data_IF_604931128707
#
_entry.id   IF_604931128707
#
_cell.length_a   1.000
_cell.length_b   1.000
_cell.length_c   1.000
_cell.angle_alpha   90.00
_cell.angle_beta   90.00
_cell.angle_gamma   90.00
#
_symmetry.space_group_name_H-M   'P 1'
#
loop_
_entity.id
_entity.type
_entity.pdbx_description
1 polymer ?
#
# COMPACT_ATOMS: atom_id res chain seq x y z
N UNK A 1 1.13 14.21 -1.43
CA UNK A 1 -0.23 13.86 -1.23
C UNK A 1 -0.75 14.85 0.03
N UNK A 2 -0.60 15.31 0.50
CA UNK A 2 -1.00 16.25 1.15
C UNK A 2 -1.71 17.33 0.31
N UNK A 3 -1.46 17.88 -0.76
CA UNK A 3 -1.82 18.83 -1.98
C UNK A 3 -2.77 18.13 -2.69
N UNK A 4 -2.88 16.56 -3.31
CA UNK A 4 -3.42 16.01 -3.70
C UNK A 4 -5.07 15.85 -3.26
N UNK A 5 -4.77 15.53 -1.96
CA UNK A 5 -6.31 15.70 -0.50
C UNK A 5 -6.47 16.76 0.13
N UNK A 6 -6.56 18.10 -0.84
CA UNK A 6 -6.50 19.27 -0.87
C UNK A 6 -6.64 19.95 0.74
N UNK A 7 -4.79 19.23 1.28
CA UNK A 7 -4.62 20.37 2.43
C UNK A 7 -3.11 20.30 2.15
N UNK A 8 -2.75 21.88 2.64
CA UNK A 8 -1.69 22.59 2.52
C UNK A 8 0.04 21.21 2.76
N UNK A 9 0.97 22.19 1.79
CA UNK A 9 1.60 20.99 1.54
C UNK A 9 2.52 20.32 2.89
N UNK A 10 2.47 21.06 4.00
CA UNK A 10 3.02 20.89 5.31
C UNK A 10 2.10 20.53 6.10
N UNK A 11 1.06 19.86 5.77
CA UNK A 11 0.59 19.06 6.75
C UNK A 11 0.65 17.79 7.85
N UNK A 12 0.47 17.68 8.75
CA UNK A 12 1.32 16.58 9.70
C UNK A 12 0.75 15.37 9.23
N UNK A 13 1.22 14.39 9.44
CA UNK A 13 0.89 12.77 8.71
C UNK A 13 -0.47 12.29 9.45
N UNK A 14 -0.62 13.18 11.01
CA UNK A 14 -1.40 11.87 11.67
C UNK A 14 -3.13 12.92 11.64
N UNK A 15 -2.68 14.30 10.62
CA UNK A 15 -4.11 14.78 10.13
C UNK A 15 -4.54 14.10 8.68
N UNK A 16 -3.65 13.90 8.02
CA UNK A 16 -3.71 13.52 7.03
C UNK A 16 -4.63 11.53 7.12
N UNK A 17 -3.77 11.23 7.73
CA UNK A 17 -4.41 9.76 8.24
C UNK A 17 -5.42 9.57 8.57
N UNK A 18 -5.46 11.04 9.77
CA UNK A 18 -7.18 10.57 10.05
C UNK A 18 -8.21 11.24 9.01
N UNK A 19 -8.10 12.25 8.48
CA UNK A 19 -9.15 12.55 7.06
C UNK A 19 -9.42 10.68 6.28
N UNK A 20 -8.32 10.65 6.10
CA UNK A 20 -7.97 9.23 5.51
C UNK A 20 -9.25 8.41 5.62
N UNK A 21 -9.11 7.97 7.34
CA UNK A 21 -9.91 7.21 8.19
C UNK A 21 -10.78 7.04 8.17
N UNK A 22 -11.84 8.68 7.85
CA UNK A 22 -12.99 9.04 7.80
C UNK A 22 -13.14 8.61 6.05
N UNK A 23 -12.58 9.25 5.04
CA UNK A 23 -12.87 9.03 3.63
C UNK A 23 -12.93 7.56 3.29
N UNK A 24 -12.47 7.03 3.79
CA UNK A 24 -12.80 5.26 3.67
C UNK A 24 -13.66 4.55 3.81
N UNK A 25 -14.83 5.44 4.82
CA UNK A 25 -15.87 4.83 5.15
C UNK A 25 -16.76 5.05 4.39
N UNK A 26 -16.49 6.48 3.63
CA UNK A 26 -17.76 7.39 2.87
C UNK A 26 -17.83 6.94 1.20
N UNK A 27 -18.88 6.85 0.08
CA UNK A 27 -18.60 6.35 -0.82
C UNK A 27 -19.82 7.23 -1.97
N UNK A 28 -19.21 7.39 -3.12
CA UNK A 28 -20.52 8.48 -4.19
C UNK A 28 -20.13 7.47 -5.21
N UNK A 29 -21.39 7.35 -5.71
CA UNK A 29 -21.08 5.82 -7.26
C UNK A 29 -20.97 6.78 -8.15
N UNK A 30 -20.25 6.63 -9.14
CA UNK A 30 -19.52 6.79 -10.54
C UNK A 30 -20.84 7.08 -11.11
N UNK A 31 -20.55 7.85 -12.36
CA UNK A 31 -21.61 8.62 -13.17
C UNK A 31 -20.45 7.50 -14.68
N UNK A 32 -21.56 7.32 -15.88
CA UNK A 32 -20.88 6.68 -17.21
C UNK A 32 -21.30 8.23 -18.13
N UNK A 33 -20.16 8.31 -18.39
CA UNK A 33 -20.37 9.85 -19.35
C UNK A 33 -20.30 9.15 -20.83
N UNK A 34 -20.87 9.90 -22.09
CA UNK A 34 -20.81 9.30 -23.15
C UNK A 34 -19.09 9.33 -23.84
N UNK A 35 -18.67 10.22 -23.39
CA UNK A 35 -17.36 10.68 -23.95
C UNK A 35 -16.38 11.04 -22.84
N UNK A 36 -15.28 11.19 -23.15
CA UNK A 36 -14.25 11.85 -22.54
C UNK A 36 -12.49 12.03 -23.22
N UNK A 37 -11.44 13.03 -22.94
CA UNK A 37 -10.80 13.62 -23.06
C UNK A 37 -9.81 12.09 -23.21
N UNK A 38 -9.67 10.91 -22.80
CA UNK A 38 -9.48 9.46 -22.73
C UNK A 38 -9.93 8.90 -24.60
N UNK A 39 -11.10 9.44 -24.65
CA UNK A 39 -11.36 8.71 -26.05
C UNK A 39 -11.03 10.26 -27.56
N UNK A 40 -9.76 10.81 -27.26
CA UNK A 40 -9.46 11.49 -28.40
C UNK A 40 -8.75 10.73 -29.60
N UNK A 41 -7.76 10.04 -29.06
CA UNK A 41 -7.42 9.06 -30.02
C UNK A 41 -7.82 7.52 -29.49
N UNK A 42 -7.82 6.32 -30.52
CA UNK A 42 -8.18 5.11 -30.62
C UNK A 42 -7.70 4.27 -31.44
N UNK A 43 -6.44 3.88 -30.52
CA UNK A 43 -5.71 2.82 -32.12
C UNK A 43 -6.00 1.09 -31.64
N UNK A 44 -6.40 0.96 -32.43
CA UNK A 44 -7.15 -0.64 -32.56
C UNK A 44 -6.70 -2.05 -33.50
N UNK A 45 -6.45 -3.01 -32.78
CA UNK A 45 -5.53 -4.50 -33.31
C UNK A 45 -4.99 -4.26 -34.44
N UNK A 46 -4.32 -4.50 -35.37
CA UNK A 46 -2.67 -4.33 -36.04
C UNK A 46 -2.17 -3.09 -35.51
N UNK A 47 -2.94 -2.13 -35.50
CA UNK A 47 -2.05 -0.84 -35.13
C UNK A 47 -1.69 -0.76 -33.73
N UNK A 48 -1.90 -1.76 -32.95
CA UNK A 48 -1.57 -1.48 -31.58
C UNK A 48 0.03 -1.69 -31.17
N UNK A 49 0.73 -0.66 -30.64
CA UNK A 49 2.22 -0.92 -30.57
C UNK A 49 2.48 0.28 -28.94
N UNK A 50 2.63 -1.28 -28.07
CA UNK A 50 3.34 -0.67 -26.70
C UNK A 50 4.15 -0.20 -26.72
N UNK A 51 5.21 -0.64 -27.68
CA UNK A 51 6.71 -0.22 -27.79
C UNK A 51 6.57 1.17 -28.02
N UNK A 52 5.71 1.87 -28.63
CA UNK A 52 6.48 3.38 -29.09
C UNK A 52 5.37 4.02 -28.08
N UNK A 53 5.37 3.39 -26.87
CA UNK A 53 4.57 4.64 -25.05
C UNK A 53 6.48 4.71 -24.54
N UNK A 54 6.33 5.88 -23.78
CA UNK A 54 7.56 6.07 -23.48
C UNK A 54 7.92 5.70 -22.45
N UNK A 55 7.53 4.25 -22.57
CA UNK A 55 7.81 3.40 -20.74
C UNK A 55 9.85 2.98 -20.65
N UNK A 56 10.35 3.66 -19.58
CA UNK A 56 11.83 3.34 -18.95
C UNK A 56 11.90 1.86 -18.88
N UNK A 57 12.87 1.53 -18.95
CA UNK A 57 13.25 0.48 -17.97
C UNK A 57 13.59 1.10 -16.57
N UNK A 58 13.15 0.66 -15.58
CA UNK A 58 13.07 1.28 -14.25
C UNK A 58 14.65 1.43 -13.61
N UNK A 59 14.81 -0.34 -13.03
CA UNK A 59 16.09 -0.71 -12.71
C UNK A 59 17.01 -1.17 -13.38
N UNK A 60 17.90 -1.18 -13.42
CA UNK A 60 19.09 -1.79 -14.45
C UNK A 60 18.74 -3.05 -14.59
N UNK A 61 18.94 -4.20 -13.48
CA UNK A 61 18.86 -5.69 -13.88
C UNK A 61 17.35 -6.05 -13.85
N UNK A 62 16.09 -4.99 -14.06
CA UNK A 62 15.00 -5.53 -14.45
C UNK A 62 15.12 -6.41 -16.34
N UNK A 63 13.82 -7.57 -15.87
CA UNK A 63 13.80 -8.46 -17.18
C UNK A 63 13.78 -7.43 -18.54
N UNK A 64 12.88 -5.85 -18.61
CA UNK A 64 12.42 -5.05 -19.67
C UNK A 64 11.93 -4.02 -19.02
N UNK A 65 10.81 -3.55 -20.07
CA UNK A 65 9.89 -1.93 -19.63
C UNK A 65 9.23 -2.25 -19.18
N UNK A 66 8.76 -1.82 -18.14
CA UNK A 66 7.59 -2.13 -17.18
C UNK A 66 6.39 -0.92 -17.45
N UNK A 67 5.50 -1.20 -18.09
CA UNK A 67 4.40 0.06 -18.45
C UNK A 67 3.73 0.00 -17.06
N UNK A 68 2.90 -1.08 -16.49
CA UNK A 68 2.47 -0.97 -15.42
C UNK A 68 3.31 -0.93 -13.77
N UNK A 69 3.80 0.10 -13.56
CA UNK A 69 4.63 0.56 -12.29
C UNK A 69 2.95 0.89 -11.71
N UNK A 70 2.73 2.35 -12.07
CA UNK A 70 1.62 2.78 -11.30
C UNK A 70 0.64 3.20 -12.16
N UNK A 71 0.05 2.24 -13.06
CA UNK A 71 -1.21 1.84 -13.73
C UNK A 71 -2.42 1.42 -12.56
N UNK A 72 -3.63 1.57 -13.19
CA UNK A 72 -4.87 1.47 -11.95
C UNK A 72 -5.17 0.03 -13.00
N UNK A 73 -5.23 -0.89 -12.90
CA UNK A 73 -5.69 -2.22 -13.00
C UNK A 73 -6.82 -2.43 -13.13
N UNK A 74 -7.89 -2.46 -13.82
CA UNK A 74 -9.54 -2.30 -13.81
C UNK A 74 -9.39 -3.89 -14.36
N UNK A 75 -10.63 -4.88 -13.53
CA UNK A 75 -11.12 -5.28 -13.54
C UNK A 75 -12.83 -5.97 -13.55
N UNK A 76 -13.64 -7.04 -13.40
CA UNK A 76 -14.69 -7.16 -13.62
C UNK A 76 -15.28 -8.59 -12.82
N UNK A 77 -15.58 -8.73 -11.69
CA UNK A 77 -16.25 -9.95 -10.77
C UNK A 77 -17.11 -10.45 -11.61
N UNK A 78 -16.86 -11.12 -12.16
CA UNK A 78 -17.95 -12.25 -13.33
C UNK A 78 -19.51 -12.40 -12.62
N UNK A 79 -19.50 -12.75 -11.28
CA UNK A 79 -20.19 -13.28 -10.56
C UNK A 79 -21.36 -12.22 -10.24
N UNK A 80 -20.34 -10.81 -9.72
CA UNK A 80 -21.25 -9.71 -9.10
C UNK A 80 -21.68 -8.51 -9.93
N UNK A 81 -20.59 -8.38 -11.17
CA UNK A 81 -20.48 -7.36 -11.77
C UNK A 81 -19.69 -5.87 -10.97
N UNK A 82 -19.36 -5.83 -10.04
CA UNK A 82 -18.55 -5.56 -9.12
C UNK A 82 -17.32 -5.18 -10.17
N UNK A 83 -17.03 -3.79 -10.24
CA UNK A 83 -14.98 -3.67 -10.67
C UNK A 83 -14.23 -3.25 -9.55
N UNK A 84 -13.05 -3.82 -9.65
CA UNK A 84 -12.37 -3.50 -8.76
C UNK A 84 -10.75 -2.61 -9.69
N UNK A 85 -10.25 -1.69 -8.89
CA UNK A 85 -9.14 -0.86 -9.45
C UNK A 85 -7.93 -1.42 -8.48
N UNK A 86 -6.61 -1.92 -9.38
CA UNK A 86 -5.68 -2.76 -8.43
C UNK A 86 -4.30 -1.75 -8.95
N UNK A 87 -3.30 -2.21 -8.27
CA UNK A 87 -1.80 -1.72 -9.07
C UNK A 87 -1.30 -2.98 -9.09
N UNK A 88 -0.69 -3.38 -10.42
CA UNK A 88 -0.11 -4.60 -10.50
C UNK A 88 1.01 -4.50 -11.72
N UNK A 89 2.08 -5.11 -11.07
CA UNK A 89 3.04 -4.82 -12.20
C UNK A 89 2.81 -5.67 -13.45
N UNK A 90 3.61 -4.75 -14.38
CA UNK A 90 3.30 -5.76 -15.91
C UNK A 90 4.12 -5.21 -17.02
N UNK A 91 5.04 -6.19 -17.69
CA UNK A 91 5.97 -5.29 -18.07
C UNK A 91 5.75 -6.09 -20.40
N UNK A 92 6.28 -4.96 -20.97
CA UNK A 92 5.91 -5.08 -22.51
C UNK A 92 6.51 -6.38 -22.64
N UNK A 93 6.35 -7.21 -23.41
CA UNK A 93 6.62 -8.56 -23.66
C UNK A 93 6.95 -7.93 -25.22
N UNK A 94 5.84 -8.33 -26.43
CA UNK A 94 5.58 -8.30 -27.83
C UNK A 94 5.37 -6.54 -28.06
N UNK A 95 4.71 -6.79 -29.01
CA UNK A 95 4.10 -5.02 -29.66
C UNK A 95 2.41 -5.08 -28.84
N UNK A 96 1.79 -5.66 -28.59
CA UNK A 96 0.49 -5.60 -28.00
C UNK A 96 0.66 -6.54 -27.05
N UNK A 97 1.53 -6.99 -26.35
CA UNK A 97 1.56 -8.05 -24.58
C UNK A 97 2.13 -7.65 -23.53
N UNK A 98 1.66 -7.77 -22.71
CA UNK A 98 2.15 -7.51 -21.21
C UNK A 98 1.97 -8.89 -20.36
N UNK A 99 3.00 -9.34 -19.66
CA UNK A 99 3.06 -10.18 -19.09
C UNK A 99 2.87 -9.66 -17.81
N UNK A 100 2.19 -10.30 -16.77
CA UNK A 100 1.87 -9.48 -15.44
C UNK A 100 2.00 -10.66 -14.32
N UNK A 101 2.94 -10.53 -12.97
CA UNK A 101 2.79 -10.95 -11.80
C UNK A 101 1.11 -10.59 -11.46
N UNK A 102 0.78 -11.89 -12.01
CA UNK A 102 -1.07 -12.53 -11.36
C UNK A 102 -1.09 -12.98 -10.26
N UNK A 103 -1.35 -12.78 -9.14
CA UNK A 103 -1.18 -13.81 -7.52
C UNK A 103 -2.70 -14.10 -7.58
N UNK A 104 -3.01 -15.47 -7.96
CA UNK A 104 -4.74 -15.84 -7.68
C UNK A 104 -4.95 -15.95 -6.75
N UNK A 105 -4.78 -16.37 -5.29
CA UNK A 105 -5.05 -16.43 -4.46
C UNK A 105 -5.16 -15.10 -3.17
N UNK A 106 -4.28 -14.42 -3.66
CA UNK A 106 -4.31 -13.09 -2.84
C UNK A 106 -4.71 -11.81 -2.99
N UNK A 107 -5.07 -11.49 -4.32
CA UNK A 107 -5.23 -10.11 -5.23
C UNK A 107 -6.83 -9.97 -6.06
N UNK A 108 -7.38 -9.10 -5.38
CA UNK A 108 -8.77 -8.99 -6.33
C UNK A 108 -9.28 -9.57 -7.86
N UNK A 109 -7.91 -8.89 -8.56
CA UNK A 109 -7.98 -9.09 -9.96
C UNK A 109 -7.26 -10.85 -10.23
N UNK A 110 -6.72 -11.52 -9.26
CA UNK A 110 -6.37 -12.97 -9.31
C UNK A 110 -7.62 -13.59 -9.02
N UNK A 111 -8.53 -13.47 -8.15
CA UNK A 111 -9.91 -14.08 -8.05
C UNK A 111 -10.68 -13.53 -8.61
N UNK A 112 -11.03 -12.73 -9.76
CA UNK A 112 -11.87 -12.46 -10.64
C UNK A 112 -10.93 -13.17 -11.63
N UNK A 113 -9.95 -13.59 -12.06
CA UNK A 113 -9.15 -14.66 -13.06
C UNK A 113 -9.87 -15.39 -12.79
N UNK A 114 -9.67 -15.85 -11.70
CA UNK A 114 -10.25 -17.58 -11.78
C UNK A 114 -11.19 -18.08 -11.48
N UNK A 115 -12.30 -16.98 -11.72
CA UNK A 115 -13.34 -16.90 -11.56
C UNK A 115 -13.80 -16.86 -13.75
N UNK A 116 -13.18 -16.16 -14.31
CA UNK A 116 -13.20 -16.31 -15.78
C UNK A 116 -12.79 -17.71 -15.90
N UNK A 117 -11.83 -18.08 -15.51
CA UNK A 117 -11.00 -19.42 -16.08
C UNK A 117 -12.13 -20.62 -15.48
N UNK A 118 -12.50 -20.23 -14.57
CA UNK A 118 -13.41 -21.29 -14.14
C UNK A 118 -14.79 -21.68 -15.08
N UNK A 119 -14.78 -20.35 -16.02
CA UNK A 119 -15.94 -20.20 -16.95
C UNK A 119 -15.78 -20.70 -18.64
N UNK A 120 -14.12 -21.04 -18.27
CA UNK A 120 -14.03 -21.40 -19.84
C UNK A 120 -13.40 -19.80 -20.87
N UNK A 121 -13.08 -18.30 -20.00
CA UNK A 121 -13.56 -17.44 -20.28
C UNK A 121 -12.42 -16.84 -20.04
N UNK A 122 -12.21 -15.43 -21.40
CA UNK A 122 -10.68 -14.64 -20.99
C UNK A 122 -11.24 -13.68 -20.01
N UNK A 123 -10.29 -13.29 -19.20
CA UNK A 123 -10.55 -12.19 -17.93
C UNK A 123 -10.73 -10.82 -18.80
N UNK A 124 -11.54 -9.97 -18.86
CA UNK A 124 -10.84 -8.15 -19.30
C UNK A 124 -10.72 -7.66 -18.49
N UNK A 125 -9.39 -6.71 -19.03
CA UNK A 125 -8.60 -5.64 -18.50
C UNK A 125 -8.33 -4.98 -19.11
N UNK A 126 -8.24 -3.41 -17.74
CA UNK A 126 -8.00 -2.37 -18.70
C UNK A 126 -6.78 -1.80 -17.63
N UNK A 127 -5.97 -0.93 -18.18
CA UNK A 127 -4.80 -0.47 -17.68
C UNK A 127 -5.05 1.11 -17.37
N UNK A 128 -4.82 1.69 -16.60
CA UNK A 128 -5.25 3.05 -16.62
C UNK A 128 -3.84 3.55 -16.27
N UNK A 129 -3.70 4.89 -16.78
CA UNK A 129 -2.32 5.32 -16.25
C UNK A 129 -2.71 6.69 -16.88
N UNK A 130 -1.86 7.95 -16.08
CA UNK A 130 -1.72 8.87 -15.84
C UNK A 130 -3.73 9.60 -15.23
N UNK A 131 -3.80 8.98 -14.32
CA UNK A 131 -5.44 9.77 -13.54
C UNK A 131 -4.89 10.41 -12.13
N UNK A 132 -6.23 10.79 -11.70
CA UNK A 132 -6.42 11.25 -10.56
C UNK A 132 -5.30 10.67 -9.60
N UNK A 133 -4.55 11.80 -8.90
CA UNK A 133 -3.88 11.12 -7.42
C UNK A 133 -4.17 10.47 -6.30
N UNK A 134 -5.52 10.64 -6.05
CA UNK A 134 -6.40 10.15 -5.10
C UNK A 134 -6.50 8.93 -5.43
N UNK A 135 -6.97 8.38 -7.24
CA UNK A 135 -7.08 6.92 -7.20
C UNK A 135 -6.01 6.36 -7.36
N UNK A 136 -4.60 6.60 -7.49
CA UNK A 136 -3.40 5.75 -7.44
C UNK A 136 -3.45 5.37 -5.89
N UNK A 137 -3.48 6.33 -4.76
CA UNK A 137 -3.38 6.19 -3.28
C UNK A 137 -4.34 5.39 -3.10
N UNK A 138 -5.89 5.12 -3.42
CA UNK A 138 -6.60 3.97 -3.43
C UNK A 138 -6.22 2.67 -3.85
N UNK A 139 -5.97 2.99 -5.19
CA UNK A 139 -6.07 1.50 -5.73
C UNK A 139 -4.51 0.63 -5.10
N UNK A 140 -3.86 1.33 -4.63
CA UNK A 140 -2.85 0.49 -3.53
C UNK A 140 -3.62 0.07 -2.87
N UNK A 141 -4.57 0.05 -2.23
CA UNK A 141 -5.15 -0.06 -0.65
C UNK A 141 -5.77 -0.70 -0.63
N UNK A 142 -5.90 -1.71 0.16
CA UNK A 142 -6.91 -2.94 0.79
C UNK A 142 -8.37 -2.34 1.05
N UNK A 143 -9.19 -2.05 -0.09
CA UNK A 143 -10.36 -1.73 -0.46
C UNK A 143 -11.29 -2.97 0.27
N UNK A 144 -12.59 -3.08 0.46
CA UNK A 144 -13.79 -3.67 1.12
C UNK A 144 -13.63 -4.82 -0.41
N UNK A 145 -13.80 -6.10 -0.74
CA UNK A 145 -14.04 -6.57 -1.24
C UNK A 145 -16.01 -6.14 -1.95
N UNK A 146 -16.37 -6.03 -2.93
CA UNK A 146 -17.18 -5.35 -3.78
C UNK A 146 -18.03 -3.97 -3.17
N UNK A 147 -17.00 -3.18 -3.13
CA UNK A 147 -16.58 -1.74 -3.15
C UNK A 147 -15.89 -1.64 -3.94
N UNK A 148 -16.07 -0.27 -4.99
CA UNK A 148 -14.89 -0.01 -6.37
C UNK A 148 -14.67 0.74 -5.48
N UNK A 149 -12.74 1.53 -6.13
CA UNK A 149 -12.17 2.47 -5.28
C UNK A 149 -12.75 3.77 -6.30
N UNK A 150 -13.63 3.54 -7.67
CA UNK A 150 -14.21 5.12 -8.43
C UNK A 150 -15.12 5.21 -6.95
N UNK A 151 -15.99 4.68 -6.11
CA UNK A 151 -17.13 4.81 -5.17
C UNK A 151 -15.89 6.05 -4.12
N UNK A 152 -15.30 5.32 -3.90
CA UNK A 152 -14.52 6.04 -2.50
C UNK A 152 -13.50 7.21 -3.23
N UNK A 153 -13.32 7.29 -4.47
CA UNK A 153 -12.29 8.20 -4.92
C UNK A 153 -13.15 9.71 -5.03
N UNK A 154 -14.87 9.26 -5.53
CA UNK A 154 -16.00 10.27 -5.68
C UNK A 154 -16.17 11.37 -3.84
N UNK A 155 -16.32 10.20 -2.97
CA UNK A 155 -16.10 10.63 -1.37
C UNK A 155 -14.99 11.43 -1.18
N UNK A 156 -13.41 11.21 -1.71
CA UNK A 156 -12.26 12.41 -1.68
C UNK A 156 -12.71 13.29 -2.16
N UNK A 157 -13.50 13.07 -3.38
CA UNK A 157 -13.93 14.35 -4.45
C UNK A 157 -14.99 15.12 -3.81
N UNK A 158 -15.34 14.98 -3.29
CA UNK A 158 -16.83 15.21 -2.57
C UNK A 158 -17.70 15.49 -4.53
N UNK A 159 -17.57 14.74 -5.45
CA UNK A 159 -18.43 14.38 -6.29
C UNK A 159 -18.55 13.20 -7.47
N UNK A 160 -19.18 12.42 -8.06
CA UNK A 160 -18.78 10.81 -8.93
C UNK A 160 -18.04 11.45 -10.02
N UNK A 161 -17.13 10.38 -10.36
CA UNK A 161 -16.56 10.02 -10.82
C UNK A 161 -16.91 9.72 -12.39
N UNK A 162 -16.32 10.82 -12.96
CA UNK A 162 -16.57 10.64 -14.43
C UNK A 162 -16.52 8.80 -15.27
N UNK A 163 -16.56 8.08 -15.78
CA UNK A 163 -16.18 7.17 -16.25
C UNK A 163 -16.51 7.11 -17.97
N UNK A 164 -16.28 6.53 -18.80
CA UNK A 164 -16.23 6.21 -20.11
C UNK A 164 -16.36 4.69 -20.15
N UNK A 165 -17.07 3.98 -21.44
CA UNK A 165 -16.84 2.49 -21.49
C UNK A 165 -15.59 2.48 -22.35
N UNK A 166 -15.47 1.28 -22.27
CA UNK A 166 -13.72 0.58 -22.76
C UNK A 166 -14.14 0.50 -24.63
N UNK A 167 -13.18 0.50 -25.27
CA UNK A 167 -13.56 0.06 -26.67
C UNK A 167 -14.06 -0.80 -26.77
N UNK A 168 -13.18 -2.09 -26.52
CA UNK A 168 -12.91 -3.49 -26.70
C UNK A 168 -13.24 -4.83 -25.75
N UNK A 169 -13.08 -4.08 -24.40
CA UNK A 169 -13.86 -4.60 -23.33
C UNK A 169 -14.87 -4.16 -22.64
N UNK A 170 -15.79 -5.17 -21.81
CA UNK A 170 -16.73 -4.37 -20.87
C UNK A 170 -16.66 -3.51 -19.63
N UNK A 171 -15.58 -3.00 -19.64
CA UNK A 171 -15.31 -2.16 -18.45
C UNK A 171 -15.13 -0.84 -18.39
N UNK A 172 -15.51 0.28 -17.23
CA UNK A 172 -15.42 1.45 -17.53
C UNK A 172 -14.05 1.84 -16.64
N UNK A 173 -13.96 3.45 -17.44
CA UNK A 173 -12.31 3.49 -16.84
C UNK A 173 -12.64 5.35 -16.92
N UNK A 174 -11.76 5.74 -15.78
CA UNK A 174 -12.07 7.33 -15.60
C UNK A 174 -12.00 8.33 -17.42
N UNK A 175 -13.08 8.76 -17.52
CA UNK A 175 -13.21 9.73 -18.34
C UNK A 175 -12.06 10.71 -19.01
N UNK A 176 -11.29 11.40 -17.57
CA UNK A 176 -10.36 12.76 -17.71
C UNK A 176 -8.96 11.14 -17.87
N UNK A 177 -8.73 9.92 -17.99
CA UNK A 177 -7.27 9.36 -18.07
C UNK A 177 -6.19 9.66 -19.06
N UNK A 178 -5.25 9.72 -18.86
CA UNK A 178 -4.36 9.72 -20.06
C UNK A 178 -4.33 8.88 -21.06
N UNK A 179 -3.80 7.68 -20.63
CA UNK A 179 -4.00 6.78 -21.06
C UNK A 179 -4.78 5.53 -21.00
N UNK A 180 -5.43 4.66 -21.54
CA UNK A 180 -5.76 3.01 -21.22
C UNK A 180 -5.83 2.68 -22.26
N UNK A 181 -5.04 0.92 -22.03
CA UNK A 181 -4.39 0.06 -22.31
C UNK A 181 -5.66 -1.05 -22.28
N UNK A 182 -6.38 -1.89 -23.04
CA UNK A 182 -7.58 -2.78 -23.26
C UNK A 182 -7.18 -3.90 -23.64
N UNK A 183 -7.21 -5.06 -23.03
CA UNK A 183 -7.22 -6.52 -23.62
C UNK A 183 -7.73 -7.77 -22.41
N UNK A 184 -7.65 -8.66 -22.43
CA UNK A 184 -7.76 -10.01 -22.25
C UNK A 184 -5.85 -10.59 -21.83
N UNK A 185 -7.10 -11.65 -20.68
CA UNK A 185 -6.06 -12.55 -20.05
C UNK A 185 -6.58 -14.05 -20.12
N UNK A 186 -5.70 -14.78 -20.65
CA UNK A 186 -6.46 -16.02 -21.50
C UNK A 186 -6.13 -17.69 -19.62
N UNK A 187 -6.36 -18.01 -19.29
CA UNK A 187 -6.16 -18.88 -18.96
C UNK A 187 -5.43 -20.55 -19.67
N UNK A 188 -4.72 -19.91 -20.05
CA UNK A 188 -3.84 -20.96 -21.40
C UNK A 188 -2.11 -20.90 -21.16
N UNK A 189 -1.61 -21.25 -21.02
CA UNK A 189 -0.26 -21.43 -20.93
C UNK A 189 0.44 -20.99 -22.19
N UNK A 190 -0.21 -21.47 -23.17
CA UNK A 190 0.35 -21.01 -24.34
C UNK A 190 0.35 -19.82 -24.92
N UNK A 191 -0.07 -18.95 -24.52
CA UNK A 191 -0.25 -17.45 -24.38
C UNK A 191 0.47 -17.02 -23.39
N UNK A 192 1.19 -17.51 -22.35
CA UNK A 192 2.00 -16.63 -21.55
C UNK A 192 3.75 -16.25 -21.57
N UNK A 193 3.83 -15.63 -21.43
CA UNK A 193 5.48 -15.21 -22.08
C UNK A 193 5.93 -14.51 -20.72
N UNK A 194 7.29 -14.40 -20.89
CA UNK A 194 8.25 -14.29 -19.78
C UNK A 194 8.25 -12.92 -19.24
N UNK A 195 7.90 -12.96 -17.77
CA UNK A 195 8.32 -11.48 -17.16
C UNK A 195 9.06 -11.94 -15.96
N UNK A 196 9.60 -10.51 -15.40
CA UNK A 196 10.61 -10.55 -14.38
C UNK A 196 12.64 -10.56 -15.03
N UNK A 197 13.61 -10.35 -14.01
CA UNK A 197 13.12 -9.66 -13.05
C UNK A 197 12.67 -8.43 -12.68
N UNK A 198 12.25 -7.95 -11.84
CA UNK A 198 11.52 -6.52 -11.37
C UNK A 198 11.84 -6.02 -9.83
N UNK A 199 12.65 -4.58 -10.00
CA UNK A 199 12.88 -3.54 -8.99
C UNK A 199 11.69 -3.92 -7.75
N UNK A 200 11.51 -4.40 -6.80
CA UNK A 200 10.46 -4.73 -6.32
C UNK A 200 10.20 -3.37 -4.45
N UNK A 201 9.35 -3.23 -4.45
CA UNK A 201 9.39 -1.64 -3.18
C UNK A 201 10.09 -2.79 -2.56
N UNK A 202 10.74 -3.62 -1.84
CA UNK A 202 11.53 -4.22 -1.14
C UNK A 202 13.24 -3.73 -1.22
N UNK A 203 13.01 -2.99 -2.64
CA UNK A 203 14.35 -2.34 -2.45
C UNK A 203 15.30 -3.38 -3.21
N UNK A 204 15.12 -4.76 -3.44
CA UNK A 204 15.63 -6.15 -3.64
C UNK A 204 15.19 -6.37 -5.41
N UNK A 205 15.67 -6.61 -6.15
CA UNK A 205 15.17 -7.02 -7.03
C UNK A 205 14.65 -8.88 -6.63
N UNK A 206 13.17 -8.84 -7.43
CA UNK A 206 12.62 -10.35 -7.08
C UNK A 206 12.44 -11.00 -8.27
N UNK A 207 12.41 -11.99 -8.24
CA UNK A 207 12.06 -13.05 -9.18
C UNK A 207 13.18 -13.56 -10.37
N UNK A 208 12.66 -14.64 -11.03
CA UNK A 208 13.65 -14.92 -12.47
C UNK A 208 12.71 -14.71 -13.34
N UNK A 209 13.11 -14.39 -14.83
CA UNK A 209 12.08 -14.57 -16.32
C UNK A 209 10.97 -16.21 -15.68
N UNK A 210 10.05 -15.70 -15.75
CA UNK A 210 8.66 -16.86 -15.88
C UNK A 210 7.81 -16.48 -16.67
N UNK A 211 7.71 -18.08 -17.40
CA UNK A 211 5.89 -17.57 -18.15
C UNK A 211 5.21 -17.48 -16.98
N UNK A 212 4.14 -15.74 -17.42
CA UNK A 212 3.30 -15.49 -16.47
C UNK A 212 2.19 -15.24 -17.27
N UNK A 213 1.00 -15.39 -16.85
CA UNK A 213 -0.38 -14.74 -17.47
C UNK A 213 0.09 -13.44 -18.11
N UNK A 214 -0.33 -13.31 -19.66
CA UNK A 214 -0.41 -12.45 -20.40
C UNK A 214 -1.18 -11.71 -20.72
N UNK A 215 -1.49 -10.20 -20.27
CA UNK A 215 -2.36 -9.25 -21.52
C UNK A 215 -2.25 -9.26 -22.92
N UNK A 216 -3.41 -9.71 -23.46
CA UNK A 216 -3.69 -9.53 -24.95
C UNK A 216 -3.88 -8.07 -25.71
N UNK A 217 -3.38 -7.19 -25.57
CA UNK A 217 -3.85 -6.01 -26.23
C UNK A 217 -4.50 -5.69 -27.16
N UNK A 218 -5.60 -5.15 -27.17
CA UNK A 218 -6.89 -4.95 -28.13
C UNK A 218 -7.20 -3.49 -28.52
N UNK A 219 -6.52 -2.55 -28.18
CA UNK A 219 -6.82 -1.62 -28.10
C UNK A 219 -6.04 -0.11 -27.47
N UNK A 220 -5.75 0.57 -27.41
CA UNK A 220 -4.77 1.83 -26.72
C UNK A 220 -5.82 3.19 -27.05
N UNK A 221 -6.62 3.85 -26.10
CA UNK A 221 -6.69 4.66 -26.43
C UNK A 221 -6.36 6.29 -25.18
N UNK A 222 -5.77 7.35 -25.86
CA UNK A 222 -5.73 8.29 -25.11
C UNK A 222 -5.91 9.69 -25.65
N UNK A 223 -5.77 10.66 -24.37
CA UNK A 223 -5.99 11.99 -24.97
C UNK A 223 -4.54 12.43 -25.55
N UNK A 224 -5.00 13.53 -26.50
CA UNK A 224 -4.04 14.76 -27.24
C UNK A 224 -2.99 15.07 -26.19
N UNK A 225 -1.79 14.52 -26.17
CA UNK A 225 -0.88 15.06 -25.95
C UNK A 225 -0.63 14.15 -24.31
N UNK A 226 -0.72 13.18 -24.64
CA UNK A 226 -0.45 12.31 -23.02
C UNK A 226 0.44 12.46 -22.27
N UNK A 227 -0.01 12.38 -20.97
CA UNK A 227 1.20 11.96 -19.85
C UNK A 227 1.44 10.92 -19.64
N UNK A 228 2.63 9.88 -19.77
CA UNK A 228 3.06 8.56 -19.37
C UNK A 228 3.08 8.63 -17.82
N UNK A 229 2.53 8.53 -16.88
CA UNK A 229 2.61 8.56 -15.56
C UNK A 229 3.57 6.84 -15.04
N UNK A 230 4.25 6.95 -14.48
CA UNK A 230 4.86 5.62 -14.05
C UNK A 230 5.76 5.95 -12.51
N UNK A 231 5.99 4.91 -11.98
CA UNK A 231 6.67 5.40 -10.38
C UNK A 231 7.60 4.11 -9.99
N UNK A 232 8.91 4.39 -9.83
CA UNK A 232 9.54 3.87 -9.41
C UNK A 232 9.64 3.19 -8.23
N UNK A 233 9.12 2.05 -8.44
CA UNK A 233 8.64 1.03 -7.21
C UNK A 233 9.76 0.55 -6.10
N UNK A 234 10.88 0.16 -6.69
CA UNK A 234 11.75 -0.39 -6.19
C UNK A 234 12.82 1.20 -5.98
N UNK A 235 13.22 1.00 -4.55
CA UNK A 235 14.32 2.58 -4.10
C UNK A 235 15.80 2.03 -3.77
N UNK A 236 17.04 2.59 -3.42
CA UNK A 236 17.72 2.09 -2.55
C UNK A 236 17.73 1.99 -1.16
N UNK A 237 17.99 1.54 -0.38
CA UNK A 237 18.18 1.07 1.13
C UNK A 237 18.02 2.89 1.73
N UNK A 238 16.90 2.57 3.03
CA UNK A 238 16.54 3.98 3.28
C UNK A 238 16.12 5.10 2.21
N UNK A 239 16.06 4.72 1.09
CA UNK A 239 14.98 5.56 0.06
C UNK A 239 13.67 5.11 0.07
N UNK A 240 12.62 6.07 -0.44
CA UNK A 240 11.61 5.74 -0.92
C UNK A 240 11.14 6.98 -1.82
N UNK A 241 10.35 5.72 -2.49
CA UNK A 241 9.27 6.72 -3.53
C UNK A 241 8.17 6.99 -3.23
N UNK A 242 7.05 7.71 -3.89
CA UNK A 242 5.99 8.05 -3.58
C UNK A 242 5.04 7.10 -3.67
N UNK A 243 5.00 6.27 -4.23
CA UNK A 243 3.91 5.02 -4.01
C UNK A 243 4.27 4.99 -2.37
N UNK A 244 5.40 4.41 -1.87
CA UNK A 244 5.40 4.18 -0.67
C UNK A 244 5.18 5.32 0.56
N UNK A 245 5.50 6.54 0.03
CA UNK A 245 4.60 7.60 0.78
C UNK A 245 2.83 7.59 1.09
N UNK A 246 2.72 7.31 -0.20
CA UNK A 246 0.97 7.21 -0.42
C UNK A 246 0.46 6.29 0.72
N UNK A 247 1.12 4.92 0.26
CA UNK A 247 0.57 3.84 0.60
C UNK A 247 1.00 3.65 1.94
N UNK A 248 1.96 4.24 3.13
CA UNK A 248 1.75 4.46 4.54
C UNK A 248 1.00 5.04 5.16
N UNK A 249 0.43 6.72 4.45
CA UNK A 249 -0.49 6.67 4.55
C UNK A 249 -2.04 6.43 4.61
N UNK A 250 -2.16 5.66 3.85
CA UNK A 250 -3.39 4.32 3.35
C UNK A 250 -3.44 3.52 4.16
N UNK A 251 -2.51 2.79 4.27
CA UNK A 251 -2.09 1.58 5.38
C UNK A 251 -2.14 2.22 6.99
N UNK A 252 -1.70 2.91 7.14
CA UNK A 252 -1.86 3.73 8.64
C UNK A 252 -3.24 3.94 9.12
N UNK A 253 -3.80 4.36 8.09
CA UNK A 253 -5.38 5.16 8.58
C UNK A 253 -6.29 3.61 8.27
N UNK A 254 -6.16 2.70 7.80
CA UNK A 254 -6.95 1.46 7.59
C UNK A 254 -6.50 0.75 8.90
N UNK A 255 -4.92 0.13 9.49
CA UNK A 255 -4.73 -0.27 10.96
C UNK A 255 -5.40 0.03 12.24
N UNK A 256 -5.29 1.81 11.81
CA UNK A 256 -6.14 2.32 13.12
C UNK A 256 -7.69 1.98 12.90
N UNK A 257 -8.28 2.15 11.80
CA UNK A 257 -9.77 1.53 11.50
C UNK A 257 -9.94 0.16 11.99
N UNK A 258 -8.72 -0.73 11.77
CA UNK A 258 -9.03 -1.92 12.18
C UNK A 258 -9.02 -2.08 13.43
N UNK A 259 -8.30 -1.53 14.48
CA UNK A 259 -7.59 -1.33 15.51
C UNK A 259 -8.88 -1.05 16.94
N UNK A 260 -9.58 0.64 15.81
CA UNK A 260 -10.78 1.04 16.59
C UNK A 260 -12.10 0.36 16.49
N UNK A 261 -11.94 -1.05 15.05
CA UNK A 261 -13.15 -1.48 14.69
C UNK A 261 -13.28 -2.80 15.96
N UNK A 262 -12.45 -3.07 15.94
CA UNK A 262 -12.06 -4.51 17.32
C UNK A 262 -12.15 -3.86 18.38
N UNK A 263 -12.41 -2.89 18.78
CA UNK A 263 -12.65 -2.08 20.01
C UNK A 263 -11.56 -2.04 21.67
N UNK A 264 -10.59 -2.07 20.61
CA UNK A 264 -9.22 -1.62 21.45
C UNK A 264 -8.98 -0.17 21.98
N UNK A 265 -8.99 -0.31 23.10
CA UNK A 265 -8.65 1.09 23.81
C UNK A 265 -7.43 1.91 23.90
N UNK A 266 -7.67 3.28 23.75
CA UNK A 266 -6.21 3.61 23.69
C UNK A 266 -5.62 3.82 23.09
N UNK A 267 -5.89 3.79 21.69
CA UNK A 267 -4.73 3.84 20.46
C UNK A 267 -4.71 5.56 20.54
N UNK A 268 -3.44 6.22 20.18
CA UNK A 268 -3.41 7.63 20.02
C UNK A 268 -2.50 7.36 18.95
N UNK A 269 -1.74 6.98 18.17
CA UNK A 269 -1.80 7.48 16.37
C UNK A 269 -1.48 6.03 16.62
N UNK A 270 -1.23 6.07 14.99
CA UNK A 270 -0.54 4.81 13.96
C UNK A 270 0.35 5.42 13.16
N UNK A 271 1.66 4.88 12.84
CA UNK A 271 2.11 5.67 11.89
C UNK A 271 3.36 4.53 10.72
N UNK A 272 2.94 4.59 9.81
CA UNK A 272 4.21 3.74 8.50
C UNK A 272 5.15 4.39 8.39
N UNK A 273 6.41 3.92 8.41
CA UNK A 273 7.55 4.73 7.91
C UNK A 273 8.05 4.61 6.47
N UNK A 274 8.03 5.19 5.84
CA UNK A 274 7.96 5.08 4.29
C UNK A 274 8.94 4.38 3.66
N UNK A 275 10.50 4.43 4.01
CA UNK A 275 11.21 3.29 3.95
C UNK A 275 10.56 2.02 3.79
N UNK A 276 10.16 1.45 5.14
CA UNK A 276 9.40 0.09 4.96
C UNK A 276 8.36 -0.24 4.53
N UNK A 277 8.23 0.70 3.39
CA UNK A 277 6.63 0.64 3.10
C UNK A 277 5.17 -0.19 3.29
N UNK A 278 4.88 -0.27 4.85
CA UNK A 278 4.35 -0.98 5.20
C UNK A 278 4.69 -2.19 5.98
N UNK A 279 5.82 -2.46 5.53
CA UNK A 279 6.38 -3.90 6.43
C UNK A 279 6.60 -3.77 7.97
N UNK A 280 6.78 -2.61 8.25
CA UNK A 280 6.87 -2.18 9.90
C UNK A 280 5.69 -1.14 9.84
N UNK A 281 4.88 -1.62 11.18
CA UNK A 281 4.14 -0.07 11.92
C UNK A 281 3.85 0.10 12.93
N UNK A 282 3.93 1.18 13.54
CA UNK A 282 4.21 1.40 14.61
C UNK A 282 2.62 1.89 15.45
N UNK A 283 2.60 1.28 16.47
CA UNK A 283 0.94 1.76 17.41
C UNK A 283 1.38 2.41 18.34
N UNK A 284 1.25 4.06 18.24
CA UNK A 284 1.34 4.75 19.87
C UNK A 284 0.16 4.46 20.59
N UNK A 285 0.04 3.96 22.38
CA UNK A 285 -1.24 3.83 22.73
C UNK A 285 -0.54 4.25 24.24
N UNK A 286 -2.24 5.01 24.57
CA UNK A 286 -2.07 5.04 26.22
C UNK A 286 -2.51 3.47 26.81
N UNK A 287 -1.66 2.71 27.41
CA UNK A 287 -1.76 1.53 27.76
C UNK A 287 -3.06 1.65 28.98
N UNK A 288 -3.37 -0.03 28.61
CA UNK A 288 -4.29 0.17 29.68
C UNK A 288 -4.33 -1.31 30.45
N UNK A 289 -3.38 -1.82 30.16
CA UNK A 289 -3.02 -3.51 30.40
C UNK A 289 -2.09 -3.98 30.18
N UNK A 290 -1.62 -5.11 30.83
CA UNK A 290 -0.46 -5.27 30.18
C UNK A 290 -0.51 -6.32 29.30
N UNK A 291 -1.09 -7.03 28.65
CA UNK A 291 -0.96 -7.95 27.07
C UNK A 291 -1.42 -7.28 26.21
N UNK A 292 -2.18 -5.79 26.01
CA UNK A 292 -2.42 -4.79 25.13
C UNK A 292 -1.72 -4.69 24.00
N UNK A 293 -0.44 -4.87 23.81
CA UNK A 293 0.24 -4.78 22.61
C UNK A 293 0.30 -6.21 21.68
N UNK A 294 0.25 -7.45 22.71
CA UNK A 294 -0.36 -8.58 21.93
C UNK A 294 -1.83 -8.64 21.18
N UNK A 295 -2.68 -8.17 21.55
CA UNK A 295 -3.94 -7.40 20.98
C UNK A 295 -4.10 -6.81 19.97
N UNK A 296 -2.96 -6.16 19.93
CA UNK A 296 -2.46 -5.13 18.68
C UNK A 296 -2.40 -5.88 17.64
N UNK A 297 -1.26 -6.42 17.85
CA UNK A 297 -0.37 -6.91 16.48
C UNK A 297 -1.42 -8.13 16.13
N UNK A 298 -2.49 -9.28 17.41
CA UNK A 298 -3.45 -10.10 16.86
C UNK A 298 -4.31 -9.77 15.96
N UNK A 299 -5.19 -8.33 15.81
CA UNK A 299 -6.02 -7.90 15.62
C UNK A 299 -5.74 -7.14 14.06
N UNK A 300 -4.49 -6.71 14.21
CA UNK A 300 -3.22 -6.50 12.82
C UNK A 300 -3.68 -7.22 12.10
N UNK A 301 -2.98 -8.53 12.35
CA UNK A 301 -2.17 -9.66 11.96
C UNK A 301 -4.11 -10.71 11.35
N UNK A 302 -5.25 -10.63 12.48
CA UNK A 302 -6.18 -11.31 11.95
C UNK A 302 -6.84 -10.71 10.78
N UNK A 303 -6.51 -9.73 10.17
CA UNK A 303 -7.05 -9.01 9.38
C UNK A 303 -6.70 -8.99 7.33
N UNK A 304 -7.78 -8.72 6.74
CA UNK A 304 -7.44 -8.87 5.35
C UNK A 304 -6.38 -8.08 4.81
N UNK A 305 -6.47 -6.96 5.47
CA UNK A 305 -5.01 -5.85 5.63
C UNK A 305 -3.62 -6.19 5.40
N UNK A 306 -3.55 -7.05 6.52
CA UNK A 306 -2.10 -7.94 6.78
C UNK A 306 -1.49 -8.70 5.83
N UNK A 307 -2.60 -8.81 4.37
CA UNK A 307 -1.85 -10.23 3.52
C UNK A 307 -0.31 -9.91 3.06
N UNK A 308 -0.07 -8.59 2.55
CA UNK A 308 1.21 -8.36 1.78
C UNK A 308 1.96 -7.09 3.24
N UNK A 309 1.67 -7.12 3.99
CA UNK A 309 1.90 -6.37 4.83
C UNK A 309 2.16 -5.90 6.18
N UNK A 310 2.51 -5.29 7.20
CA UNK A 310 2.83 -5.23 8.52
C UNK A 310 3.57 -6.75 9.60
N UNK A 311 4.41 -7.04 9.05
CA UNK A 311 5.16 -8.42 9.19
C UNK A 311 5.68 -8.01 10.53
N UNK A 312 5.78 -6.36 10.75
CA UNK A 312 6.59 -6.50 12.43
C UNK A 312 5.71 -5.19 12.70
N UNK A 313 5.08 -5.49 14.02
CA UNK A 313 4.12 -4.34 14.86
C UNK A 313 4.93 -4.46 15.94
N UNK A 314 5.27 -3.20 16.07
CA UNK A 314 6.14 -1.86 17.17
C UNK A 314 4.64 -1.30 17.96
N UNK A 315 4.67 -1.58 19.05
CA UNK A 315 4.19 -1.44 20.06
C UNK A 315 4.82 0.22 21.04
N UNK A 316 4.69 1.58 21.44
CA UNK A 316 5.17 2.19 22.26
C UNK A 316 3.94 2.91 22.83
N UNK A 317 4.12 3.65 24.22
CA UNK A 317 3.31 4.75 25.09
C UNK A 317 3.57 5.78 24.41
N UNK A 318 2.53 6.61 24.90
CA UNK A 318 2.21 8.56 24.00
C UNK A 318 3.49 9.43 24.46
N UNK A 319 4.55 8.87 25.15
CA UNK A 319 5.90 9.59 25.21
C UNK A 319 6.76 9.30 24.58
N UNK A 320 6.44 8.82 23.14
CA UNK A 320 7.72 8.02 21.99
C UNK A 320 7.02 8.72 20.79
N UNK A 321 7.59 10.15 20.11
CA UNK A 321 7.22 10.20 19.09
C UNK A 321 7.13 8.82 17.90
N UNK A 322 6.51 8.32 17.28
CA UNK A 322 6.34 7.32 16.50
C UNK A 322 6.58 7.89 14.99
N UNK A 323 6.87 9.17 14.44
CA UNK A 323 7.44 9.12 13.22
C UNK A 323 9.08 9.75 13.55
N UNK A 324 9.47 9.72 14.92
CA UNK A 324 10.80 9.69 14.89
C UNK A 324 11.79 8.56 14.98
N UNK A 325 12.82 8.17 14.21
CA UNK A 325 13.05 6.67 14.15
C UNK A 325 14.46 6.60 15.12
N UNK A 326 14.88 7.76 15.73
CA UNK A 326 15.74 7.91 16.61
C UNK A 326 14.59 7.82 18.37
N UNK A 327 13.75 7.92 18.10
CA UNK A 327 13.11 7.42 19.63
C UNK A 327 12.16 6.01 19.59
N UNK A 328 11.99 5.67 18.23
CA UNK A 328 11.74 4.50 18.07
C UNK A 328 12.66 3.59 18.70
N UNK A 329 14.19 3.48 18.25
CA UNK A 329 15.13 2.89 18.60
C UNK A 329 15.47 3.02 19.99
N UNK A 330 15.60 4.05 20.46
CA UNK A 330 15.59 4.17 21.68
C UNK A 330 14.57 3.47 22.85
N UNK A 331 13.37 3.62 22.37
CA UNK A 331 12.58 3.14 23.49
C UNK A 331 12.77 1.46 23.00
N UNK A 332 13.10 1.06 21.67
CA UNK A 332 13.22 -0.81 21.41
C UNK A 332 14.49 -1.06 22.31
N UNK A 333 15.77 -0.23 22.29
CA UNK A 333 16.66 -0.86 22.91
C UNK A 333 16.59 -0.96 24.63
N UNK A 334 15.69 -0.03 25.56
CA UNK A 334 15.30 0.48 26.87
C UNK A 334 14.46 -0.14 26.97
N UNK A 335 13.42 -0.52 26.37
CA UNK A 335 12.07 -1.17 27.01
C UNK A 335 11.87 -2.04 27.03
N UNK A 336 12.28 -2.86 25.61
CA UNK A 336 11.98 -4.47 25.29
C UNK A 336 13.09 -5.10 25.56
N UNK A 337 12.10 -6.28 26.99
CA UNK A 337 13.04 -7.66 27.52
C UNK A 337 12.05 -8.36 26.44
N UNK A 338 13.06 -9.02 25.72
CA UNK A 338 13.00 -10.40 24.93
C UNK A 338 12.50 -11.69 25.61
N UNK A 339 13.06 -11.89 26.45
CA UNK A 339 12.67 -12.98 27.45
C UNK A 339 11.30 -12.91 27.97
N UNK A 340 10.94 -11.67 28.31
CA UNK A 340 10.11 -11.52 29.36
C UNK A 340 8.20 -10.97 28.03
N UNK A 341 8.63 -11.85 26.90
CA UNK A 341 7.62 -11.22 26.35
C UNK A 341 7.46 -10.13 25.40
N UNK A 342 8.42 -9.38 25.42
CA UNK A 342 8.96 -8.01 24.83
C UNK A 342 9.44 -8.10 23.23
N UNK A 343 8.95 -9.78 22.92
CA UNK A 343 9.06 -9.86 20.94
C UNK A 343 8.67 -11.47 21.55
N UNK A 344 7.52 -11.20 20.53
CA UNK A 344 6.94 -12.58 20.00
C UNK A 344 6.71 -12.77 18.45
N UNK A 345 7.51 -13.69 18.55
CA UNK A 345 7.40 -14.42 17.22
C UNK A 345 6.07 -15.04 16.84
N UNK A 346 4.99 -14.57 16.10
CA UNK A 346 3.78 -15.51 15.44
C UNK A 346 4.32 -15.82 13.81
N UNK A 347 4.67 -17.72 13.57
CA UNK A 347 5.51 -18.19 13.01
C UNK A 347 3.75 -18.71 11.39
N UNK A 348 4.17 -18.79 10.46
CA UNK A 348 3.58 -19.52 10.05
C UNK A 348 2.20 -19.35 9.40
N UNK A 349 2.49 -17.34 9.29
CA UNK A 349 0.75 -16.88 8.89
C UNK A 349 1.16 -16.74 7.22
N UNK A 350 -0.04 -16.42 6.62
CA UNK A 350 -0.02 -15.83 5.29
C UNK A 350 0.68 -14.36 5.17
N UNK A 351 1.42 -14.16 3.89
CA UNK A 351 2.27 -13.06 3.91
C UNK A 351 2.88 -13.18 2.52
N UNK A 352 4.03 -11.63 2.27
CA UNK A 352 4.18 -11.53 1.11
C UNK A 352 5.28 -12.90 0.10
N UNK A 353 4.86 -13.02 -0.57
CA UNK A 353 5.74 -14.16 -2.03
C UNK A 353 7.17 -13.16 -2.36
N UNK A 354 7.32 -12.52 -2.13
CA UNK A 354 8.38 -11.05 -2.55
C UNK A 354 8.91 -10.71 -1.62
N UNK A 355 8.96 -11.40 -0.31
CA UNK A 355 10.03 -11.03 1.09
C UNK A 355 11.67 -11.74 0.84
N UNK A 356 12.03 -11.05 0.09
CA UNK A 356 13.70 -11.65 0.06
C UNK A 356 14.41 -12.46 1.24
N UNK A 357 13.28 -11.87 2.49
CA UNK A 357 14.03 -12.70 3.45
C UNK A 357 13.39 -14.28 4.00
N UNK A 358 12.18 -14.36 3.47
CA UNK A 358 11.62 -15.58 3.31
C UNK A 358 12.47 -16.79 2.30
N UNK A 359 12.42 -17.78 2.99
CA UNK A 359 12.54 -19.42 2.14
C UNK A 359 11.94 -19.24 0.94
N UNK A 360 12.34 -19.91 0.29
CA UNK A 360 11.92 -20.40 -1.17
C UNK A 360 11.11 -20.73 -1.64
N UNK A 361 10.42 -21.80 -0.69
CA UNK A 361 9.43 -23.17 -0.25
C UNK A 361 8.33 -22.51 0.52
N UNK A 362 8.68 -21.54 0.79
CA UNK A 362 7.52 -20.48 1.79
C UNK A 362 6.60 -20.05 0.66
N UNK A 363 7.60 -19.16 -0.17
CA UNK A 363 7.25 -18.15 -1.37
C UNK A 363 6.27 -19.07 -2.25
N UNK A 364 5.91 -19.77 -2.73
CA UNK A 364 5.10 -20.68 -3.55
C UNK A 364 4.22 -20.89 -3.15
N UNK A 365 3.38 -19.97 -4.19
CA UNK A 365 2.16 -19.64 -3.81
C UNK A 365 1.01 -20.55 -4.58
N UNK A 366 1.77 -20.94 -5.61
CA UNK A 366 0.58 -22.24 -5.82
C UNK A 366 0.64 -23.67 -5.27
N UNK A 367 1.66 -23.86 -4.48
CA UNK A 367 1.42 -25.18 -3.45
C UNK A 367 0.36 -24.64 -2.20
N UNK A 368 0.83 -23.30 -1.94
CA UNK A 368 0.43 -22.66 -0.32
C UNK A 368 -0.87 -22.22 -0.29
N UNK A 369 -1.21 -21.32 -1.29
CA UNK A 369 -2.31 -19.83 -1.72
C UNK A 369 -1.63 -19.06 -1.49
N UNK A 370 -0.52 -18.58 -0.68
CA UNK A 370 -0.22 -17.55 -0.62
C UNK A 370 1.42 -17.36 -0.21
N UNK A 371 2.06 -16.74 -0.15
CA UNK A 371 3.52 -16.83 0.86
C UNK A 371 3.55 -16.95 2.23
N UNK A 372 4.27 -17.69 3.13
CA UNK A 372 4.32 -17.42 4.28
C UNK A 372 5.37 -16.67 5.22
N UNK A 373 4.76 -15.71 6.23
CA UNK A 373 5.34 -15.09 6.68
C UNK A 373 5.82 -15.69 8.11
N UNK A 374 6.84 -15.56 9.40
CA UNK A 374 7.19 -15.23 10.49
C UNK A 374 7.29 -13.87 10.76
N UNK A 375 6.05 -13.51 11.53
CA UNK A 375 5.49 -11.99 12.45
C UNK A 375 5.76 -11.81 13.32
N UNK A 376 6.50 -10.65 13.57
CA UNK A 376 7.39 -10.18 14.81
C UNK A 376 6.16 -8.90 15.11
N UNK A 377 5.99 -9.06 16.84
CA UNK A 377 5.75 -8.15 17.87
C UNK A 377 7.07 -7.57 18.16
N UNK A 378 7.41 -6.06 18.78
CA UNK A 378 7.82 -5.65 19.13
C UNK A 378 7.30 -4.59 20.40
N UNK A 379 6.99 -5.27 21.74
CA UNK A 379 6.15 -4.57 22.28
C UNK A 379 7.30 -3.38 23.78
N UNK A 380 7.56 -2.01 23.11
CA UNK A 380 8.22 -1.42 23.52
C UNK A 380 7.41 -0.43 24.55
N UNK A 381 6.54 -0.98 24.94
CA UNK A 381 5.74 -0.20 26.30
C UNK A 381 6.89 -0.26 27.49
N UNK A 382 6.10 0.41 28.60
CA UNK A 382 6.88 0.22 29.69
C UNK A 382 5.82 -0.83 30.36
N UNK A 383 6.24 -2.10 31.42
CA UNK A 383 5.96 -3.06 31.34
C UNK A 383 5.20 -2.83 33.21
N UNK A 384 4.28 -3.27 33.47
CA UNK A 384 3.66 -3.06 34.88
C UNK A 384 3.75 -4.66 35.47
N UNK A 385 4.85 -5.42 35.36
CA UNK A 385 5.21 -6.34 36.04
C UNK A 385 6.17 -6.06 37.22
N UNK A 386 6.71 -4.69 37.44
CA UNK A 386 7.54 -3.99 37.89
C UNK A 386 6.51 -3.61 39.24
N UNK A 387 6.80 -3.99 40.46
CA UNK A 387 6.17 -2.77 41.95
C UNK A 387 6.26 -1.48 41.61
N UNK A 388 4.93 -0.95 41.56
CA UNK A 388 5.41 0.71 41.83
C UNK A 388 6.09 1.01 42.87
N UNK A 389 6.97 2.58 42.26
CA UNK A 389 7.91 2.91 43.72
C UNK A 389 7.53 4.31 43.95
N UNK A 390 7.44 4.54 45.35
CA UNK A 390 7.05 5.74 45.97
C UNK A 390 8.30 6.63 45.39
N UNK A 391 9.21 6.96 45.15
CA UNK A 391 10.44 7.65 44.72
C UNK A 391 9.84 7.74 43.16
N UNK A 392 9.23 7.53 42.92
CA UNK A 392 8.58 7.62 41.23
C UNK A 392 7.48 8.03 41.07
N UNK A 393 7.02 8.52 42.32
CA UNK A 393 5.73 9.09 41.95
C UNK A 393 4.55 7.75 42.29
N UNK A 394 4.88 6.16 42.23
CA UNK A 394 3.81 5.83 42.22
C UNK A 394 4.13 4.68 40.78
N UNK A 395 4.84 4.80 40.07
CA UNK A 395 5.01 4.35 38.81
C UNK A 395 5.99 3.66 38.97
N UNK A 396 5.28 2.41 38.18
CA UNK A 396 6.63 1.26 37.99
C UNK A 396 7.65 0.79 37.19
N UNK A 397 7.37 1.97 36.73
CA UNK A 397 8.58 2.00 35.60
C UNK A 397 9.38 3.31 35.36
N UNK A 398 11.15 3.54 35.42
CA UNK A 398 11.59 4.60 35.65
C UNK A 398 11.25 5.61 35.30
N UNK A 399 10.94 7.17 35.40
CA UNK A 399 10.95 7.96 34.75
C UNK A 399 12.14 8.58 33.87
N UNK A 400 11.85 8.92 32.15
CA UNK A 400 13.10 9.51 31.94
C UNK A 400 13.33 10.65 32.38
N UNK A 401 15.22 11.31 32.11
CA UNK A 401 15.49 12.24 32.72
C UNK A 401 15.21 13.21 31.96
N UNK A 402 14.92 14.44 32.63
CA UNK A 402 14.79 15.78 32.06
C UNK A 402 15.06 17.05 33.18
N UNK A 403 15.16 18.20 32.13
CA UNK A 403 15.62 19.39 32.95
C UNK A 403 14.29 19.36 33.94
N UNK A 404 14.51 20.31 34.98
CA UNK A 404 13.68 20.52 35.49
C UNK A 404 12.90 21.79 34.60
N UNK A 405 11.18 21.55 34.93
CA UNK A 405 10.62 22.68 34.23
C UNK A 405 10.53 24.24 34.00
N UNK A 406 11.00 24.59 35.28
CA UNK A 406 11.56 25.97 35.57
C UNK A 406 13.09 26.25 34.73
N UNK A 407 14.52 25.22 34.53
CA UNK A 407 14.87 25.32 33.90
C UNK A 407 15.12 25.51 32.47
N UNK A 408 13.67 24.30 31.70
CA UNK A 408 13.25 23.92 30.05
C UNK A 408 13.11 25.46 30.29
N UNK A 409 12.05 25.98 30.81
CA UNK A 409 11.22 27.39 30.36
C UNK A 409 12.10 28.69 30.46
N UNK A 410 13.18 28.59 31.35
CA UNK A 410 14.15 29.37 31.15
C UNK A 410 15.22 29.40 30.43
N UNK A 411 15.42 28.37 29.51
CA UNK A 411 16.15 28.02 28.20
C UNK A 411 15.22 28.85 27.44
N UNK A 412 14.24 28.29 27.21
CA UNK A 412 12.90 28.62 25.90
C UNK A 412 12.97 30.01 25.76
N UNK A 413 12.89 31.33 26.95
CA UNK A 413 12.54 32.43 27.12
C UNK A 413 13.44 33.15 26.51
N UNK A 414 15.00 32.44 26.08
CA UNK A 414 15.90 32.60 26.38
C UNK A 414 16.36 32.47 24.97
N UNK A 415 15.73 31.29 24.17
CA UNK A 415 16.19 30.90 22.85
C UNK A 415 16.82 31.86 22.01
N UNK A 416 16.11 32.98 21.81
CA UNK A 416 16.83 33.78 20.65
C UNK A 416 17.71 34.85 20.86
N UNK A 417 18.36 34.47 22.31
CA UNK A 417 19.68 35.03 22.60
C UNK A 417 20.66 33.65 22.42
N UNK A 418 20.49 32.91 22.24
CA UNK A 418 21.46 31.58 21.99
C UNK A 418 21.57 31.45 20.88
N UNK A 419 21.27 32.33 19.75
CA UNK A 419 21.18 32.17 18.33
C UNK A 419 20.79 30.94 17.41
N UNK A 420 20.04 30.41 18.26
CA UNK A 420 19.31 29.22 17.73
C UNK A 420 18.35 29.23 17.27
N UNK A 421 17.98 30.20 16.66
CA UNK A 421 16.66 30.51 15.58
C UNK A 421 16.92 29.93 14.01
N UNK A 422 16.00 29.01 13.75
CA UNK A 422 15.53 28.09 12.58
C UNK A 422 16.65 26.56 12.60
N UNK A 423 17.23 26.45 13.91
CA UNK A 423 17.39 25.10 14.03
C UNK A 423 16.03 24.40 15.02
#
# INVERSE_FOLDING_TARGET
LALALGFPKDAPNRELIQYVMQKNRETITPVVVPTGPVKEHVIKGSDVDLTELPVPKWHYLEGGRYVNTFAGIVTRDPDTGAQNVGIYRGMIGKRNTIPSLLIKGGQHWGQHFLKYAKRGEPMPVACVIGWDPVLGFLAGSPIPAGVCEYDVMGAYRGEPVELVRCETVGLEVPASAEIVIEGFIADDPATYESEGPFGEFTGYVSDIPTPRPTIQVTCITHRSDPIFRGTLEGTLPGSFSENSVMSSVQRAAIAWNILTGAGIPGIRDVFIHPITNGTNICVQIRKHYQGQPKQIAAAIWGSGAAQYRYKNVIVVEEDIDISSYEQLDWAIAYRVNAGHGGIVVFPGIFGSPIDPSTPLEERDVSRLGSGLWNRVLVDATRTWEFEPRPEWGGERFPPTVRPAPEDEQRVLDRWKEYGLEGI
#
